data_IF_887430129525
#
_entry.id   IF_887430129525
#
_cell.length_a   1.000
_cell.length_b   1.000
_cell.length_c   1.000
_cell.angle_alpha   90.00
_cell.angle_beta   90.00
_cell.angle_gamma   90.00
#
_symmetry.space_group_name_H-M   'P 1'
#
loop_
_entity.id
_entity.type
_entity.pdbx_description
1 polymer ?
#
# COMPACT_ATOMS: atom_id res chain seq x y z
N UNK A 1 -67.65 -41.46 -6.53
CA UNK A 1 -66.34 -42.00 -7.35
C UNK A 1 -65.35 -40.86 -8.20
N UNK A 2 -64.65 -40.22 -6.90
CA UNK A 2 -63.50 -39.53 -7.68
C UNK A 2 -62.29 -40.24 -7.43
N UNK A 3 -61.36 -40.45 -8.73
CA UNK A 3 -60.06 -40.61 -8.49
C UNK A 3 -59.01 -39.80 -8.05
N UNK A 4 -58.01 -40.36 -7.40
CA UNK A 4 -56.78 -39.75 -7.17
C UNK A 4 -55.69 -39.11 -7.96
N UNK A 5 -55.39 -37.80 -7.85
CA UNK A 5 -54.33 -37.58 -8.28
C UNK A 5 -52.80 -38.50 -8.45
N UNK A 6 -52.12 -38.78 -9.42
CA UNK A 6 -51.39 -40.11 -9.97
C UNK A 6 -50.16 -38.11 -10.08
N UNK A 7 -49.41 -38.35 -8.85
CA UNK A 7 -48.28 -37.79 -8.66
C UNK A 7 -46.94 -38.52 -9.73
N UNK A 8 -46.36 -37.41 -10.87
CA UNK A 8 -45.15 -38.15 -11.31
C UNK A 8 -44.00 -38.73 -10.72
N UNK A 9 -43.78 -39.61 -11.23
CA UNK A 9 -42.13 -40.07 -10.91
C UNK A 9 -41.01 -38.66 -10.84
N UNK A 10 -40.60 -38.74 -9.04
CA UNK A 10 -39.54 -37.96 -8.85
C UNK A 10 -37.96 -38.29 -10.09
N UNK A 11 -37.90 -36.66 -10.85
CA UNK A 11 -36.75 -37.25 -11.48
C UNK A 11 -35.48 -36.64 -10.50
N UNK A 12 -34.69 -37.13 -10.16
CA UNK A 12 -33.42 -37.15 -8.87
C UNK A 12 -32.86 -36.00 -10.19
N UNK A 13 -32.43 -35.40 -9.39
CA UNK A 13 -32.10 -34.10 -10.33
C UNK A 13 -30.15 -34.87 -9.97
N UNK A 14 -29.57 -34.67 -11.21
CA UNK A 14 -27.99 -34.78 -10.78
C UNK A 14 -27.70 -33.51 -10.63
N UNK A 15 -27.21 -33.65 -9.28
CA UNK A 15 -26.12 -32.67 -9.04
C UNK A 15 -24.53 -32.92 -9.44
N UNK A 16 -25.27 -32.10 -10.70
CA UNK A 16 -23.88 -31.78 -11.53
C UNK A 16 -22.94 -31.17 -10.82
N UNK A 17 -22.50 -31.55 -10.04
CA UNK A 17 -21.33 -30.51 -9.76
C UNK A 17 -20.07 -29.80 -10.52
N UNK A 18 -20.60 -28.54 -11.09
CA UNK A 18 -19.75 -28.21 -12.01
C UNK A 18 -18.50 -27.55 -10.87
N UNK A 19 -17.79 -28.59 -11.19
CA UNK A 19 -16.69 -28.05 -11.30
C UNK A 19 -16.50 -26.81 -12.59
N UNK A 20 -16.55 -25.54 -12.05
CA UNK A 20 -16.18 -24.60 -13.01
C UNK A 20 -15.00 -23.82 -12.55
N UNK A 21 -14.00 -24.79 -12.74
CA UNK A 21 -12.78 -24.32 -12.92
C UNK A 21 -13.04 -23.03 -13.54
N UNK A 22 -12.93 -21.64 -12.42
CA UNK A 22 -12.28 -20.14 -12.84
C UNK A 22 -11.14 -20.30 -13.05
N UNK A 23 -10.87 -20.05 -14.51
CA UNK A 23 -9.69 -19.69 -15.12
C UNK A 23 -9.05 -18.76 -14.10
N UNK A 24 -8.83 -18.57 -12.97
CA UNK A 24 -7.88 -17.83 -12.69
C UNK A 24 -6.46 -17.56 -13.51
N UNK A 25 -6.63 -16.62 -14.81
CA UNK A 25 -5.43 -16.07 -15.61
C UNK A 25 -4.13 -15.29 -14.06
N UNK A 26 -3.41 -16.20 -13.95
CA UNK A 26 -2.07 -15.91 -13.05
C UNK A 26 -1.01 -15.01 -14.08
N UNK A 27 -0.66 -13.65 -13.47
CA UNK A 27 0.32 -13.01 -13.97
C UNK A 27 1.46 -13.57 -13.97
N UNK A 28 2.37 -13.57 -14.96
CA UNK A 28 4.07 -14.05 -15.39
C UNK A 28 4.76 -13.81 -14.44
N UNK A 29 5.67 -15.01 -14.59
CA UNK A 29 6.83 -14.79 -13.04
C UNK A 29 8.12 -14.03 -13.52
N UNK A 30 8.53 -13.07 -12.42
CA UNK A 30 9.88 -13.17 -12.16
C UNK A 30 11.03 -12.08 -13.34
N UNK A 31 10.64 -11.22 -12.97
CA UNK A 31 11.59 -10.19 -13.09
C UNK A 31 12.50 -9.38 -12.39
N UNK A 32 13.94 -10.13 -11.76
CA UNK A 32 14.59 -9.19 -10.85
C UNK A 32 14.55 -8.91 -9.36
N UNK A 33 14.47 -9.33 -8.38
CA UNK A 33 16.03 -9.56 -8.25
C UNK A 33 16.94 -7.89 -7.52
N UNK A 34 17.07 -8.10 -6.15
CA UNK A 34 17.91 -6.63 -5.77
C UNK A 34 16.68 -5.85 -5.41
N UNK A 35 16.80 -5.85 -4.05
CA UNK A 35 17.21 -4.47 -3.23
C UNK A 35 17.14 -4.71 -1.85
N UNK A 36 18.21 -5.62 -1.28
CA UNK A 36 18.11 -5.93 0.42
C UNK A 36 19.84 -5.01 -0.17
N UNK A 37 19.63 -3.90 0.40
CA UNK A 37 20.41 -2.93 0.43
C UNK A 37 20.17 -1.20 0.75
N UNK A 38 19.85 -0.88 1.77
CA UNK A 38 19.92 0.50 2.08
C UNK A 38 20.55 0.14 3.84
N UNK A 39 21.15 0.93 4.47
CA UNK A 39 22.21 0.85 5.55
C UNK A 39 21.39 2.60 6.29
N UNK A 40 21.65 2.75 7.59
CA UNK A 40 21.06 3.63 9.00
C UNK A 40 22.99 4.38 9.02
N UNK A 41 22.47 5.85 7.98
CA UNK A 41 23.23 6.44 8.29
C UNK A 41 22.65 7.68 9.11
N UNK A 42 23.38 7.50 10.42
CA UNK A 42 23.11 8.59 11.21
C UNK A 42 23.99 9.41 10.69
N UNK A 43 23.71 10.99 11.04
CA UNK A 43 24.75 11.91 10.96
C UNK A 43 23.89 13.30 11.88
N UNK A 44 24.87 14.04 12.72
CA UNK A 44 24.45 14.60 13.92
C UNK A 44 24.37 15.90 13.07
N UNK A 45 23.70 16.78 13.81
CA UNK A 45 24.10 18.29 14.19
C UNK A 45 24.29 19.28 13.18
N UNK A 46 23.23 20.22 13.62
CA UNK A 46 23.64 21.61 13.93
C UNK A 46 22.15 22.28 14.47
N UNK A 47 22.76 22.63 15.52
CA UNK A 47 21.61 23.62 15.89
C UNK A 47 21.91 25.15 15.24
N UNK A 48 20.50 25.78 14.77
CA UNK A 48 21.04 27.17 14.21
C UNK A 48 19.02 27.79 15.13
N UNK A 49 19.16 28.98 16.02
CA UNK A 49 18.66 29.05 16.19
C UNK A 49 18.64 31.27 15.80
N UNK A 50 17.40 31.66 15.18
CA UNK A 50 17.44 32.66 15.35
C UNK A 50 15.80 33.20 14.88
N UNK A 51 15.30 34.34 15.21
CA UNK A 51 13.98 34.00 15.57
C UNK A 51 12.68 35.19 14.85
N UNK A 52 11.60 34.82 15.69
CA UNK A 52 10.40 35.95 15.65
C UNK A 52 9.97 35.93 14.16
N UNK A 53 8.56 36.74 14.33
CA UNK A 53 7.52 37.23 13.42
C UNK A 53 7.15 36.02 12.86
N UNK A 54 5.69 36.02 13.05
CA UNK A 54 4.33 36.59 12.69
C UNK A 54 3.30 36.13 13.88
N UNK A 55 2.37 37.02 14.97
CA UNK A 55 1.38 37.07 15.32
C UNK A 55 0.12 36.93 14.87
N UNK A 56 -0.83 36.07 15.11
CA UNK A 56 -2.55 36.34 14.36
C UNK A 56 -2.65 35.19 13.10
N UNK A 57 -3.25 34.02 13.64
CA UNK A 57 -4.06 33.45 13.48
C UNK A 57 -4.59 32.54 14.20
N UNK A 58 -5.13 33.02 15.56
CA UNK A 58 -6.55 32.30 16.49
C UNK A 58 -7.70 32.87 15.60
N UNK A 59 -8.14 32.47 14.55
CA UNK A 59 -10.00 32.79 14.86
C UNK A 59 -10.18 31.25 13.97
N UNK A 60 -10.84 31.02 15.39
CA UNK A 60 -12.44 30.14 14.58
C UNK A 60 -11.90 28.87 14.06
N UNK A 61 -12.07 27.72 15.33
CA UNK A 61 -12.18 26.67 14.93
C UNK A 61 -12.65 26.27 16.01
N UNK A 62 -13.99 26.57 16.72
CA UNK A 62 -15.24 26.43 17.91
C UNK A 62 -16.40 26.42 17.08
N UNK A 63 -16.34 25.11 16.49
CA UNK A 63 -17.68 24.57 16.22
C UNK A 63 -17.69 22.90 15.83
N UNK A 64 -17.84 22.71 16.83
CA UNK A 64 -18.01 21.22 17.82
C UNK A 64 -19.33 21.53 18.48
N UNK A 65 -20.30 21.00 17.73
CA UNK A 65 -21.65 21.13 18.64
C UNK A 65 -21.75 19.89 19.52
N UNK A 66 -21.12 19.93 20.83
CA UNK A 66 -21.14 18.90 21.56
C UNK A 66 -22.70 19.02 21.78
N UNK A 67 -23.36 17.09 20.93
CA UNK A 67 -24.74 16.43 20.95
C UNK A 67 -24.79 15.70 22.59
N UNK A 68 -25.15 17.15 23.47
CA UNK A 68 -25.18 16.34 25.04
C UNK A 68 -26.41 15.31 24.48
N UNK A 69 -26.29 14.25 23.76
CA UNK A 69 -27.13 13.33 23.86
C UNK A 69 -26.82 12.07 25.48
N UNK A 70 -28.33 13.01 25.82
CA UNK A 70 -28.23 12.46 26.93
C UNK A 70 -28.88 10.71 27.14
N UNK A 71 -27.59 10.12 27.05
CA UNK A 71 -27.79 8.67 26.62
C UNK A 71 -28.70 8.23 28.33
N UNK A 72 -29.79 7.95 28.58
CA UNK A 72 -30.30 7.60 29.93
C UNK A 72 -30.31 6.33 29.92
N UNK A 73 -29.61 5.38 28.96
CA UNK A 73 -29.85 4.34 28.64
C UNK A 73 -28.49 3.59 29.19
N UNK A 74 -27.88 3.27 30.35
CA UNK A 74 -26.84 2.34 31.11
C UNK A 74 -27.05 0.78 30.04
N UNK A 75 -26.67 1.15 28.58
CA UNK A 75 -26.37 -0.02 28.25
C UNK A 75 -25.62 -1.01 29.37
N UNK A 76 -25.74 -2.06 29.61
CA UNK A 76 -24.93 -3.40 30.35
C UNK A 76 -23.86 -3.33 29.75
N UNK A 77 -22.88 -3.24 30.08
CA UNK A 77 -21.11 -3.11 28.97
C UNK A 77 -20.94 -4.45 29.48
N UNK A 78 -21.96 -5.35 28.76
CA UNK A 78 -20.81 -6.75 28.54
C UNK A 78 -19.29 -6.49 28.42
N UNK A 79 -18.62 -7.08 28.83
CA UNK A 79 -17.31 -7.05 29.72
C UNK A 79 -16.86 -7.88 28.17
N UNK A 80 -16.36 -6.92 26.73
CA UNK A 80 -16.82 -6.99 25.25
C UNK A 80 -14.95 -7.60 25.40
N UNK A 81 -14.29 -7.02 26.40
CA UNK A 81 -12.27 -7.66 26.09
C UNK A 81 -12.34 -9.09 26.87
N UNK A 82 -13.09 -9.35 27.85
CA UNK A 82 -13.01 -10.88 28.37
C UNK A 82 -13.64 -11.82 27.41
N UNK A 83 -14.47 -11.96 26.55
CA UNK A 83 -15.17 -12.31 25.34
C UNK A 83 -14.43 -12.53 24.33
N UNK A 84 -13.69 -11.38 23.75
CA UNK A 84 -12.71 -11.20 22.96
C UNK A 84 -11.26 -12.00 22.88
N UNK A 85 -10.90 -11.67 24.12
CA UNK A 85 -9.61 -13.11 24.51
C UNK A 85 -9.85 -14.04 24.62
N UNK A 86 -11.02 -14.28 24.94
CA UNK A 86 -11.37 -16.35 25.06
C UNK A 86 -11.76 -16.53 23.33
N UNK A 87 -12.26 -15.70 22.81
CA UNK A 87 -12.54 -16.36 21.38
C UNK A 87 -11.41 -15.99 20.60
N UNK A 88 -10.52 -15.49 20.86
CA UNK A 88 -9.14 -15.72 20.21
C UNK A 88 -8.28 -17.01 20.87
N UNK A 89 -8.82 -17.18 22.24
CA UNK A 89 -8.13 -18.90 22.15
C UNK A 89 -8.63 -19.62 22.08
N UNK A 90 -9.90 -19.98 21.78
CA UNK A 90 -10.92 -20.70 20.93
C UNK A 90 -10.59 -20.98 19.77
N UNK A 91 -10.51 -19.97 19.21
CA UNK A 91 -10.36 -19.87 17.56
C UNK A 91 -8.94 -20.69 17.34
N UNK A 92 -7.91 -20.25 18.35
CA UNK A 92 -6.76 -21.03 17.78
C UNK A 92 -6.54 -22.19 18.18
N UNK A 93 -7.51 -22.57 19.50
CA UNK A 93 -7.80 -24.44 19.80
C UNK A 93 -8.23 -24.97 18.44
N UNK A 94 -9.45 -24.42 18.07
CA UNK A 94 -10.24 -25.32 17.10
C UNK A 94 -9.61 -24.97 16.03
N UNK A 95 -8.40 -24.45 15.61
CA UNK A 95 -7.71 -24.46 14.08
C UNK A 95 -6.76 -25.10 14.23
N UNK A 96 -6.28 -26.03 15.83
CA UNK A 96 -5.32 -27.21 16.11
C UNK A 96 -5.57 -28.49 16.20
N UNK A 97 -4.80 -29.30 15.47
CA UNK A 97 -5.02 -30.55 15.01
C UNK A 97 -4.98 -31.35 16.71
N UNK A 98 -5.07 -30.33 17.81
CA UNK A 98 -5.10 -31.20 19.11
C UNK A 98 -6.13 -31.03 19.79
N UNK A 99 -7.23 -30.45 19.28
CA UNK A 99 -8.81 -30.18 19.72
C UNK A 99 -9.44 -31.73 18.96
N UNK A 100 -9.05 -32.20 18.13
CA UNK A 100 -9.94 -33.92 17.91
C UNK A 100 -8.90 -34.58 18.06
N UNK A 101 -7.55 -34.80 18.56
CA UNK A 101 -6.67 -35.34 19.44
C UNK A 101 -7.39 -35.94 20.73
N UNK A 102 -7.79 -34.73 21.42
CA UNK A 102 -7.91 -34.63 23.05
C UNK A 102 -9.69 -35.55 22.87
N UNK A 103 -11.08 -34.91 21.85
CA UNK A 103 -11.85 -35.67 22.08
C UNK A 103 -11.85 -37.27 21.71
N UNK A 104 -11.09 -37.21 20.38
CA UNK A 104 -10.89 -38.67 20.29
C UNK A 104 -10.15 -39.78 21.91
N UNK A 105 -9.47 -39.04 22.06
CA UNK A 105 -8.51 -39.79 23.35
C UNK A 105 -9.92 -40.02 24.57
N UNK A 106 -11.03 -38.77 24.65
CA UNK A 106 -11.66 -38.89 25.63
C UNK A 106 -12.89 -39.78 25.15
N UNK A 107 -13.51 -39.53 23.93
CA UNK A 107 -14.03 -40.90 23.47
C UNK A 107 -13.55 -42.46 23.79
N UNK A 108 -12.03 -42.72 23.50
CA UNK A 108 -11.61 -43.75 23.61
C UNK A 108 -11.47 -44.33 24.77
N UNK A 109 -11.08 -42.79 26.02
CA UNK A 109 -11.12 -43.27 27.09
C UNK A 109 -12.62 -44.28 27.91
N UNK A 110 -13.51 -43.39 27.27
CA UNK A 110 -15.13 -43.37 27.76
C UNK A 110 -15.00 -45.16 27.28
N UNK A 111 -15.22 -45.37 26.09
CA UNK A 111 -15.59 -47.11 25.52
C UNK A 111 -14.65 -47.69 26.38
N UNK A 112 -13.68 -47.66 26.69
CA UNK A 112 -12.45 -48.51 27.29
C UNK A 112 -12.82 -48.51 28.80
N UNK A 113 -13.56 -47.81 29.23
CA UNK A 113 -13.71 -47.61 31.01
C UNK A 113 -15.06 -48.26 30.83
N UNK A 114 -16.37 -48.07 29.73
CA UNK A 114 -17.51 -48.94 29.79
C UNK A 114 -17.14 -50.45 29.43
N UNK A 115 -16.38 -51.06 28.71
CA UNK A 115 -16.09 -52.16 28.08
C UNK A 115 -15.05 -52.69 28.80
N UNK A 116 -14.42 -52.55 30.10
CA UNK A 116 -13.59 -53.27 30.48
C UNK A 116 -13.75 -53.14 32.03
N UNK A 117 -15.19 -52.61 32.14
CA UNK A 117 -15.68 -52.08 33.75
C UNK A 117 -16.49 -54.04 34.20
N UNK A 118 -16.38 -54.30 35.29
CA UNK A 118 -16.72 -55.18 36.11
C UNK A 118 -18.53 -54.77 35.78
N UNK A 119 -19.00 -55.72 35.61
CA UNK A 119 -20.86 -55.76 35.14
C UNK A 119 -21.76 -54.61 35.96
N UNK A 120 -21.00 -54.46 37.76
CA UNK A 120 -21.47 -53.36 38.29
C UNK A 120 -21.18 -52.18 38.61
N UNK A 121 -19.76 -51.52 37.98
CA UNK A 121 -19.09 -50.27 37.40
C UNK A 121 -19.15 -49.73 36.00
N UNK A 122 -20.43 -50.25 35.36
CA UNK A 122 -20.86 -50.24 33.71
C UNK A 122 -21.49 -49.33 34.17
N UNK A 123 -21.36 -47.83 33.88
CA UNK A 123 -22.09 -46.63 34.05
C UNK A 123 -23.13 -46.35 32.64
N UNK A 124 -22.84 -47.02 31.66
CA UNK A 124 -23.11 -46.83 30.08
C UNK A 124 -23.02 -47.91 28.97
N UNK A 125 -23.74 -48.71 29.38
CA UNK A 125 -23.32 -50.07 28.35
C UNK A 125 -24.06 -49.98 26.85
N UNK A 126 -23.36 -51.07 25.80
CA UNK A 126 -23.72 -50.62 24.94
C UNK A 126 -25.16 -50.82 24.45
N UNK A 127 -26.15 -49.45 23.95
CA UNK A 127 -25.10 -48.45 22.40
C UNK A 127 -24.46 -47.29 23.26
N UNK A 128 -24.00 -47.17 24.58
CA UNK A 128 -23.19 -45.80 25.01
C UNK A 128 -24.58 -44.42 24.62
N UNK A 129 -25.79 -44.78 25.51
CA UNK A 129 -26.59 -43.40 25.32
C UNK A 129 -26.12 -42.41 26.54
N UNK A 130 -25.11 -42.55 27.36
CA UNK A 130 -24.96 -41.26 28.05
C UNK A 130 -23.76 -40.53 26.90
N UNK A 131 -23.23 -41.53 26.49
CA UNK A 131 -22.03 -40.46 25.31
C UNK A 131 -22.82 -40.25 24.64
N UNK A 132 -23.68 -40.24 23.95
CA UNK A 132 -24.54 -39.38 23.01
C UNK A 132 -25.39 -38.66 22.69
N UNK A 133 -25.84 -38.45 24.80
CA UNK A 133 -26.38 -37.35 24.94
C UNK A 133 -25.82 -36.44 25.46
N UNK A 134 -24.32 -36.91 26.03
CA UNK A 134 -23.38 -35.64 26.05
C UNK A 134 -22.65 -34.73 24.89
N UNK A 135 -22.41 -36.11 23.70
CA UNK A 135 -22.30 -35.11 22.45
C UNK A 135 -23.08 -34.40 21.71
N UNK A 136 -24.03 -35.19 22.07
CA UNK A 136 -25.20 -34.05 20.87
C UNK A 136 -26.04 -32.73 21.95
N UNK A 137 -25.09 -32.73 23.17
CA UNK A 137 -25.62 -31.44 23.86
C UNK A 137 -24.24 -30.43 23.53
N UNK A 138 -23.52 -31.24 23.29
CA UNK A 138 -21.76 -30.40 23.07
C UNK A 138 -22.35 -29.57 21.64
N UNK A 139 -22.66 -30.62 20.64
CA UNK A 139 -22.81 -29.63 19.41
C UNK A 139 -24.19 -28.76 19.36
N UNK A 140 -24.87 -28.79 20.66
CA UNK A 140 -26.42 -27.66 20.55
C UNK A 140 -25.45 -26.49 21.53
N UNK A 141 -24.79 -26.10 22.40
CA UNK A 141 -23.90 -25.42 22.92
C UNK A 141 -23.04 -24.72 22.40
N UNK A 142 -22.46 -25.38 21.24
CA UNK A 142 -21.55 -24.82 20.55
C UNK A 142 -22.19 -23.54 19.41
N UNK A 143 -23.04 -23.84 19.18
CA UNK A 143 -23.50 -22.97 17.84
C UNK A 143 -23.73 -21.69 17.93
N UNK A 144 -24.81 -21.67 19.72
CA UNK A 144 -24.83 -20.08 20.19
C UNK A 144 -23.31 -19.50 20.39
N UNK A 145 -22.62 -20.20 21.02
CA UNK A 145 -20.91 -19.48 21.46
C UNK A 145 -20.27 -19.37 19.62
N UNK A 146 -20.54 -19.90 19.07
CA UNK A 146 -20.00 -19.47 17.50
C UNK A 146 -20.63 -18.23 16.93
N UNK A 147 -21.94 -18.05 17.23
CA UNK A 147 -22.99 -16.80 16.95
C UNK A 147 -22.70 -15.96 17.37
N UNK A 148 -22.47 -16.00 18.68
CA UNK A 148 -21.73 -14.92 19.31
C UNK A 148 -19.86 -14.19 19.69
N UNK A 149 -19.76 -15.11 18.80
CA UNK A 149 -18.45 -15.15 18.56
C UNK A 149 -17.87 -14.28 17.12
N UNK A 150 -18.84 -14.44 16.15
CA UNK A 150 -19.11 -14.34 14.86
C UNK A 150 -19.84 -12.77 14.58
N UNK A 151 -20.70 -12.55 15.12
CA UNK A 151 -20.94 -11.31 15.30
C UNK A 151 -19.88 -10.25 15.95
N UNK A 152 -19.09 -9.97 16.39
CA UNK A 152 -17.80 -9.41 16.86
C UNK A 152 -16.98 -9.45 15.80
N UNK A 153 -16.66 -10.15 14.86
CA UNK A 153 -15.70 -10.74 13.96
C UNK A 153 -16.11 -9.19 12.71
N UNK A 154 -17.54 -9.69 12.49
CA UNK A 154 -18.38 -8.91 11.78
C UNK A 154 -18.41 -7.00 12.15
N UNK A 155 -18.56 -6.77 13.68
CA UNK A 155 -18.58 -5.34 13.86
C UNK A 155 -16.71 -4.90 13.30
N UNK A 156 -15.84 -5.49 13.62
CA UNK A 156 -13.99 -5.34 13.60
C UNK A 156 -14.32 -5.13 11.81
N UNK A 157 -14.35 -5.77 10.89
CA UNK A 157 -14.21 -6.12 9.69
C UNK A 157 -15.32 -5.35 8.76
N UNK A 158 -16.50 -4.46 9.62
CA UNK A 158 -17.36 -3.15 9.42
C UNK A 158 -16.52 -2.19 9.49
N UNK A 159 -15.94 -1.81 10.76
CA UNK A 159 -14.73 -0.59 10.94
C UNK A 159 -13.46 -0.70 9.86
N UNK A 160 -13.35 -1.58 9.81
CA UNK A 160 -11.63 -2.16 9.00
C UNK A 160 -12.35 -1.56 7.25
N UNK A 161 -13.02 -2.63 7.13
CA UNK A 161 -13.93 -1.95 5.71
C UNK A 161 -14.37 -0.26 5.46
N UNK A 162 -14.90 0.82 6.75
CA UNK A 162 -15.15 1.47 6.24
C UNK A 162 -14.01 2.67 6.34
N UNK A 163 -12.68 2.29 7.40
CA UNK A 163 -11.86 3.05 6.83
C UNK A 163 -10.87 2.77 5.83
N UNK A 164 -10.93 1.25 4.90
CA UNK A 164 -10.26 1.00 3.50
C UNK A 164 -11.46 1.65 2.72
N UNK A 165 -12.52 1.94 2.83
CA UNK A 165 -12.96 3.23 2.07
C UNK A 165 -12.53 4.49 1.84
N UNK A 166 -12.60 4.61 2.98
CA UNK A 166 -11.76 6.37 2.97
C UNK A 166 -10.64 6.72 2.58
N UNK A 167 -9.80 5.49 3.04
CA UNK A 167 -8.38 5.76 2.47
C UNK A 167 -8.37 5.41 0.92
N UNK A 168 -9.27 4.81 0.61
CA UNK A 168 -9.44 5.03 -0.90
C UNK A 168 -9.71 5.94 -1.73
N UNK A 169 -11.02 6.58 -0.88
CA UNK A 169 -10.98 8.22 -1.24
C UNK A 169 -9.71 9.22 -1.19
N UNK A 170 -9.03 8.83 -0.36
CA UNK A 170 -8.00 9.84 0.43
C UNK A 170 -7.01 9.60 -0.77
N UNK A 171 -6.63 7.96 -1.45
CA UNK A 171 -5.98 8.31 -2.06
C UNK A 171 -6.34 8.94 -3.99
N UNK A 172 -7.25 8.06 -3.98
CA UNK A 172 -8.28 8.73 -5.42
C UNK A 172 -8.07 10.24 -5.37
N UNK A 173 -8.00 10.74 -4.07
CA UNK A 173 -8.09 12.37 -4.35
C UNK A 173 -6.35 12.70 -4.65
N UNK A 174 -5.42 12.37 -3.80
CA UNK A 174 -3.90 12.64 -3.78
C UNK A 174 -3.70 12.12 -5.41
N UNK A 175 -3.78 10.99 -6.00
CA UNK A 175 -3.92 10.22 -7.48
C UNK A 175 -4.35 11.98 -7.93
N UNK A 176 -5.54 12.46 -8.28
CA UNK A 176 -6.06 13.50 -8.62
C UNK A 176 -5.15 15.21 -8.33
N UNK A 177 -5.03 15.14 -6.81
CA UNK A 177 -4.40 16.36 -7.16
C UNK A 177 -2.40 16.41 -7.66
N UNK A 178 -1.88 15.38 -7.47
CA UNK A 178 -0.52 14.87 -8.35
C UNK A 178 -0.87 14.75 -9.74
N UNK A 179 -1.83 14.03 -10.39
CA UNK A 179 -1.98 14.81 -11.62
C UNK A 179 -2.52 16.36 -12.40
N UNK A 180 -3.30 16.89 -11.89
CA UNK A 180 -3.13 18.43 -11.47
C UNK A 180 -1.50 19.02 -11.42
N UNK A 181 -1.34 18.61 -10.38
CA UNK A 181 0.47 18.95 -10.68
C UNK A 181 1.09 18.87 -11.25
N UNK A 182 1.40 17.67 -11.98
CA UNK A 182 2.07 16.75 -13.05
C UNK A 182 2.08 17.94 -14.67
N UNK A 183 0.58 18.15 -14.53
CA UNK A 183 -0.09 18.90 -16.25
C UNK A 183 0.26 20.36 -15.60
N UNK A 184 0.12 20.82 -14.84
CA UNK A 184 0.80 22.25 -14.32
C UNK A 184 2.43 22.32 -14.96
N UNK A 185 3.38 21.13 -13.81
CA UNK A 185 4.53 21.37 -13.95
C UNK A 185 5.22 20.97 -15.90
N UNK A 186 4.30 19.95 -16.49
CA UNK A 186 4.79 20.22 -17.74
C UNK A 186 4.50 21.25 -18.76
N UNK A 187 2.77 22.16 -18.44
CA UNK A 187 2.81 22.83 -18.69
C UNK A 187 3.90 24.14 -19.22
N UNK A 188 4.22 24.45 -17.35
CA UNK A 188 5.56 25.68 -17.51
C UNK A 188 6.82 24.77 -17.58
N UNK A 189 7.16 23.55 -17.93
CA UNK A 189 8.26 23.31 -18.48
C UNK A 189 8.45 23.13 -19.94
N UNK A 190 7.04 22.90 -20.66
CA UNK A 190 6.51 22.89 -22.14
C UNK A 190 6.84 24.44 -22.52
N UNK A 191 6.88 25.40 -21.68
CA UNK A 191 7.25 27.04 -22.55
C UNK A 191 8.31 26.87 -22.35
N UNK A 192 9.23 26.91 -21.14
CA UNK A 192 10.84 26.83 -21.37
C UNK A 192 11.79 26.01 -22.22
N UNK A 193 11.02 25.03 -21.91
CA UNK A 193 11.55 23.83 -22.91
C UNK A 193 11.08 24.07 -24.60
N UNK A 194 10.70 25.29 -24.89
CA UNK A 194 10.31 25.32 -26.64
C UNK A 194 11.70 25.71 -27.36
N UNK A 195 11.76 24.44 -28.49
CA UNK A 195 12.77 24.30 -29.19
C UNK A 195 13.23 25.75 -29.58
N UNK A 196 12.29 26.33 -30.30
CA UNK A 196 12.73 28.26 -30.76
C UNK A 196 13.18 28.69 -29.37
N UNK A 197 12.63 28.80 -28.26
CA UNK A 197 14.22 29.53 -26.73
C UNK A 197 15.21 28.95 -27.06
N UNK A 198 15.31 27.49 -27.19
CA UNK A 198 16.56 27.09 -27.38
C UNK A 198 17.61 27.52 -28.30
N UNK A 199 16.99 27.51 -29.71
CA UNK A 199 17.61 27.88 -30.81
C UNK A 199 18.22 28.92 -30.50
N UNK A 200 17.24 30.55 -30.48
CA UNK A 200 17.28 31.76 -29.65
C UNK A 200 18.80 31.86 -29.05
N UNK A 201 18.47 30.72 -27.98
CA UNK A 201 19.52 31.28 -27.09
C UNK A 201 20.75 30.41 -27.48
N UNK A 202 20.53 29.32 -28.63
CA UNK A 202 22.38 28.92 -28.90
C UNK A 202 22.45 29.89 -30.08
N UNK A 203 21.54 30.08 -31.04
CA UNK A 203 21.98 31.18 -32.11
C UNK A 203 22.44 32.67 -31.24
N UNK A 204 21.90 33.10 -30.28
CA UNK A 204 23.02 34.31 -29.77
C UNK A 204 24.14 34.31 -29.13
N UNK A 205 24.34 33.29 -28.37
CA UNK A 205 25.51 32.65 -27.41
C UNK A 205 26.75 32.11 -29.33
N UNK A 206 25.95 31.71 -30.37
CA UNK A 206 26.97 31.72 -31.30
C UNK A 206 27.48 32.84 -31.57
N UNK A 207 26.73 34.04 -31.85
CA UNK A 207 26.44 35.42 -32.76
C UNK A 207 27.44 36.37 -31.48
N UNK A 208 27.32 36.05 -30.42
CA UNK A 208 28.54 36.61 -29.49
C UNK A 208 29.76 36.11 -29.69
N UNK A 209 29.72 34.83 -29.59
CA UNK A 209 31.36 34.29 -30.21
C UNK A 209 32.25 34.44 -31.43
N UNK A 210 31.31 34.65 -32.30
CA UNK A 210 31.72 34.94 -33.89
C UNK A 210 32.11 36.54 -33.67
N UNK A 211 31.14 37.57 -32.86
CA UNK A 211 31.55 38.73 -32.37
C UNK A 211 33.00 39.26 -31.98
N UNK A 212 33.31 38.07 -30.94
CA UNK A 212 34.35 37.89 -30.20
C UNK A 212 35.98 37.29 -30.81
N UNK A 213 35.63 36.70 -32.35
CA UNK A 213 36.17 36.24 -32.94
C UNK A 213 36.62 37.15 -34.21
N UNK A 214 35.85 37.88 -34.51
CA UNK A 214 36.34 38.79 -35.41
C UNK A 214 36.56 40.05 -35.03
N UNK A 215 36.25 40.45 -33.72
CA UNK A 215 37.39 41.36 -32.95
C UNK A 215 38.83 41.16 -32.53
N UNK A 216 39.02 39.89 -32.25
CA UNK A 216 40.17 39.22 -32.23
C UNK A 216 41.26 39.14 -33.21
N UNK A 217 40.39 39.10 -34.19
CA UNK A 217 40.82 39.08 -35.95
C UNK A 217 41.49 40.91 -36.47
N UNK A 218 40.72 40.98 -36.34
CA UNK A 218 40.87 42.69 -36.00
C UNK A 218 42.14 43.21 -35.49
N UNK A 219 42.18 42.95 -34.07
CA UNK A 219 43.52 42.88 -33.36
C UNK A 219 44.39 42.71 -33.98
N UNK A 220 44.72 41.12 -34.14
CA UNK A 220 45.53 40.51 -34.83
C UNK A 220 46.10 41.03 -35.79
N UNK A 221 45.02 41.56 -37.01
CA UNK A 221 45.89 42.29 -37.64
C UNK A 221 46.41 43.84 -37.98
N UNK A 222 45.72 44.52 -37.14
CA UNK A 222 46.00 46.02 -36.39
C UNK A 222 47.50 46.02 -35.87
N UNK A 223 47.74 44.25 -34.79
CA UNK A 223 48.75 44.22 -34.54
C UNK A 223 50.08 43.88 -35.61
N UNK A 224 49.74 42.88 -36.43
CA UNK A 224 50.50 43.17 -37.75
C UNK A 224 51.01 44.00 -38.84
N UNK A 225 49.79 44.71 -38.89
CA UNK A 225 50.23 46.04 -39.42
C UNK A 225 51.30 46.69 -38.99
N UNK A 226 50.96 47.09 -37.53
CA UNK A 226 52.21 47.91 -36.40
C UNK A 226 53.32 47.13 -36.55
N UNK A 227 53.44 45.70 -37.10
CA UNK A 227 54.69 45.28 -37.03
C UNK A 227 55.47 45.46 -37.99
N UNK A 228 54.43 45.20 -39.37
CA UNK A 228 55.38 45.28 -40.85
C UNK A 228 56.03 46.75 -41.03
N UNK A 229 54.82 47.87 -40.36
CA UNK A 229 54.77 49.02 -40.93
C UNK A 229 56.56 49.58 -39.70
N UNK A 230 57.41 48.76 -38.73
CA UNK A 230 58.86 48.71 -37.96
C UNK A 230 59.69 48.41 -38.98
N UNK A 231 59.56 47.17 -39.95
CA UNK A 231 60.34 46.47 -40.98
C UNK A 231 61.20 47.27 -42.09
N UNK A 232 60.02 47.71 -42.74
CA UNK A 232 60.19 48.68 -43.96
C UNK A 232 60.98 49.78 -43.06
N UNK A 233 61.52 50.42 -42.15
CA UNK A 233 62.81 51.62 -42.03
C UNK A 233 63.83 51.20 -42.24
N UNK A 234 64.40 50.52 -42.53
CA UNK A 234 66.15 49.83 -42.11
C UNK A 234 66.37 49.50 -43.28
N UNK A 235 66.40 49.61 -44.35
CA UNK A 235 67.01 49.56 -45.73
C UNK A 235 67.42 50.47 -46.77
N UNK A 236 68.15 51.56 -46.10
CA UNK A 236 68.38 52.70 -47.02
C UNK A 236 70.07 53.00 -46.60
N UNK A 237 71.25 52.72 -46.75
CA UNK A 237 72.02 53.23 -46.98
C UNK A 237 73.27 52.49 -47.63
N UNK A 238 73.96 53.21 -48.71
CA UNK A 238 74.98 52.23 -49.26
C UNK A 238 75.01 52.59 -50.98
N UNK A 239 75.18 53.65 -51.55
CA UNK A 239 76.29 54.92 -51.93
C UNK A 239 77.02 53.82 -53.29
N UNK A 240 76.87 54.38 -54.86
CA UNK A 240 77.82 55.28 -55.14
C UNK A 240 78.75 54.74 -56.07
N UNK A 241 79.30 55.78 -57.47
CA UNK A 241 78.95 55.43 -58.71
C UNK A 241 80.31 55.25 -59.27
N UNK A 242 80.44 55.12 -60.95
CA UNK A 242 81.22 55.56 -61.49
C UNK A 242 81.39 54.59 -63.23
N UNK A 243 81.18 55.04 -64.26
CA UNK A 243 82.17 55.83 -65.32
C UNK A 243 82.80 54.95 -66.10
N UNK A 244 82.55 54.85 -67.80
CA UNK A 244 83.68 54.93 -68.85
C UNK A 244 82.69 53.34 -69.60
#
# INVERSE_FOLDING_TARGET
>A
MRSPPTWPPTTWWPLRWSTRTAACSGPSPSTTCSTTCCPPTGASGSRERSPAVSETRRAERLDTPTAAHRQLVRRPSYNSDAFGVFAEQFARFMGTATFLLWMTVFVAIWIGWNALAPGEARWDDYPYIFLTLMLSLQASYAAPLILLAQNRQEARDRVIAEQDRQADARAHADMEFLAREVASLRMSVGEMATRDYLRSELKSLLAELDERAELRAEHRTEADRARGATSHGDGADGRSPGTA
#
